data_IF_388243956713
#
_entry.id   IF_388243956713
#
_cell.length_a   1.000
_cell.length_b   1.000
_cell.length_c   1.000
_cell.angle_alpha   90.00
_cell.angle_beta   90.00
_cell.angle_gamma   90.00
#
_symmetry.space_group_name_H-M   'P 1'
#
loop_
_entity.id
_entity.type
_entity.pdbx_description
1 polymer ?
#
# COMPACT_ATOMS: atom_id res chain seq x y z
N UNK A 1 -12.83 4.44 12.68
CA UNK A 1 -13.28 5.38 10.98
C UNK A 1 -13.55 4.43 9.56
N UNK A 2 -14.31 4.74 9.10
CA UNK A 2 -14.78 3.79 8.08
C UNK A 2 -13.53 4.16 6.87
N UNK A 3 -12.94 2.59 6.62
CA UNK A 3 -11.67 2.82 5.80
C UNK A 3 -11.73 2.70 4.13
N UNK A 4 -13.32 2.67 4.00
CA UNK A 4 -13.07 3.33 2.05
C UNK A 4 -12.53 4.93 2.09
N UNK A 5 -11.29 4.92 1.56
CA UNK A 5 -11.00 6.10 1.35
C UNK A 5 -11.01 6.96 -0.01
N UNK A 6 -10.51 5.48 -0.86
CA UNK A 6 -10.41 5.48 -1.84
C UNK A 6 -10.94 5.16 -3.22
N UNK A 7 -12.28 6.08 -3.27
CA UNK A 7 -12.74 5.57 -4.32
C UNK A 7 -12.70 6.87 -5.83
N UNK A 8 -12.89 5.98 -7.10
CA UNK A 8 -12.61 6.84 -8.25
C UNK A 8 -13.99 7.30 -8.61
N UNK A 9 -13.94 8.60 -8.85
CA UNK A 9 -15.10 8.85 -9.34
C UNK A 9 -15.23 8.00 -10.70
N UNK A 10 -15.99 7.60 -11.42
CA UNK A 10 -16.63 6.74 -12.50
C UNK A 10 -15.90 7.42 -13.79
N UNK A 11 -16.38 8.81 -13.43
CA UNK A 11 -16.37 9.43 -14.36
C UNK A 11 -14.90 9.92 -15.15
N UNK A 12 -13.97 9.76 -13.80
CA UNK A 12 -12.55 9.89 -14.03
C UNK A 12 -11.56 8.96 -14.36
N UNK A 13 -12.50 7.79 -14.44
CA UNK A 13 -11.51 6.40 -14.29
C UNK A 13 -10.82 6.03 -15.04
N UNK A 14 -10.75 7.12 -16.64
CA UNK A 14 -9.87 6.76 -18.15
C UNK A 14 -8.86 7.55 -18.38
N UNK A 15 -9.15 8.72 -16.98
CA UNK A 15 -7.95 9.62 -17.30
C UNK A 15 -7.35 9.81 -16.35
N UNK A 16 -7.83 9.22 -15.09
CA UNK A 16 -6.44 8.57 -13.99
C UNK A 16 -5.60 7.42 -14.51
N UNK A 17 -4.24 7.83 -13.58
CA UNK A 17 -2.76 6.74 -13.56
C UNK A 17 -3.44 5.73 -13.25
N UNK A 18 -2.77 4.73 -14.34
CA UNK A 18 -2.92 3.26 -14.04
C UNK A 18 -2.55 3.00 -12.64
N UNK A 19 -1.54 3.37 -12.04
CA UNK A 19 -1.06 3.10 -11.05
C UNK A 19 -2.65 3.24 -9.67
N UNK A 20 -3.08 4.48 -10.03
CA UNK A 20 -4.05 4.24 -9.29
C UNK A 20 -5.47 3.98 -9.31
N UNK A 21 -5.70 3.85 -10.87
CA UNK A 21 -6.94 2.62 -10.94
C UNK A 21 -6.73 1.38 -9.81
N UNK A 22 -5.27 0.93 -10.59
CA UNK A 22 -4.52 -0.78 -9.93
C UNK A 22 -4.70 -0.32 -7.92
N UNK A 23 -4.43 0.62 -7.72
CA UNK A 23 -4.71 0.92 -6.48
C UNK A 23 -6.23 0.94 -5.79
N UNK A 24 -7.09 1.39 -6.84
CA UNK A 24 -8.23 1.31 -6.19
C UNK A 24 -9.12 0.05 -6.22
N UNK A 25 -8.65 -0.59 -7.28
CA UNK A 25 -9.02 -2.40 -7.62
C UNK A 25 -8.35 -3.06 -6.40
N UNK A 26 -6.98 -3.28 -6.49
CA UNK A 26 -6.59 -3.81 -6.05
C UNK A 26 -5.75 -3.78 -4.32
N UNK A 27 -5.88 -2.46 -3.96
CA UNK A 27 -5.75 -1.86 -2.27
C UNK A 27 -5.89 -2.89 -1.72
N UNK A 28 -5.70 -2.98 -0.22
CA UNK A 28 -5.60 -3.78 0.52
C UNK A 28 -5.92 -3.08 1.80
N UNK A 29 -6.61 -2.57 1.54
CA UNK A 29 -6.75 -1.37 2.92
C UNK A 29 -8.30 -2.08 3.46
N UNK A 30 -7.83 -2.10 4.75
CA UNK A 30 -9.48 -2.87 5.44
C UNK A 30 -9.27 -4.50 5.67
N UNK A 31 -8.00 -4.89 5.21
CA UNK A 31 -8.02 -6.61 4.88
C UNK A 31 -7.35 -6.69 6.36
N UNK A 32 -7.69 -6.54 7.46
CA UNK A 32 -7.21 -7.14 8.84
C UNK A 32 -6.82 -8.25 8.94
N UNK A 33 -7.10 -9.51 8.38
CA UNK A 33 -6.06 -10.67 8.05
C UNK A 33 -5.21 -10.78 7.53
N UNK A 34 -4.57 -9.84 7.18
CA UNK A 34 -3.45 -9.25 5.86
C UNK A 34 -2.26 -9.61 7.02
N UNK A 35 -1.41 -10.83 6.77
CA UNK A 35 -0.01 -10.85 7.41
C UNK A 35 1.21 -11.27 6.45
N UNK A 36 2.47 -11.92 6.99
CA UNK A 36 3.79 -11.83 6.39
C UNK A 36 3.59 -12.93 4.95
N UNK A 37 2.39 -13.73 4.75
CA UNK A 37 2.16 -14.32 3.59
C UNK A 37 1.62 -13.84 2.33
N UNK A 38 1.41 -12.43 2.75
CA UNK A 38 0.74 -11.71 1.65
C UNK A 38 1.81 -10.56 0.83
N UNK A 39 3.20 -10.92 1.45
CA UNK A 39 4.25 -10.13 1.23
C UNK A 39 4.73 -10.58 -0.11
N UNK A 40 4.50 -9.66 -1.28
CA UNK A 40 5.20 -9.81 -2.24
C UNK A 40 3.71 -9.41 -3.14
N UNK A 41 2.67 -10.21 -2.98
CA UNK A 41 1.66 -9.94 -3.73
C UNK A 41 0.95 -8.69 -3.90
N UNK A 42 0.87 -7.97 -2.82
CA UNK A 42 0.41 -6.78 -2.35
C UNK A 42 1.51 -5.82 -2.37
N UNK A 43 0.76 -4.77 -3.61
CA UNK A 43 2.16 -3.26 -4.13
C UNK A 43 2.19 -2.65 -2.26
N UNK A 44 1.07 -3.13 -1.86
CA UNK A 44 1.33 -1.43 -0.34
C UNK A 44 2.81 -2.24 0.63
N UNK A 45 2.83 -3.57 0.87
CA UNK A 45 3.81 -3.99 1.57
C UNK A 45 5.30 -4.49 1.17
N UNK A 46 5.10 -3.94 -0.32
CA UNK A 46 6.45 -4.12 -0.70
C UNK A 46 6.16 -3.06 -2.44
N UNK A 47 6.26 -1.71 -1.93
CA UNK A 47 6.46 -1.01 -3.49
C UNK A 47 7.65 -1.32 -4.01
N UNK A 48 7.33 -1.14 -5.41
CA UNK A 48 8.47 -1.18 -6.29
C UNK A 48 9.52 -0.21 -6.15
N UNK A 49 10.67 -0.18 -4.67
CA UNK A 49 11.65 0.71 -4.43
C UNK A 49 12.65 -0.11 -5.18
N UNK A 50 13.85 0.51 -5.52
CA UNK A 50 14.96 -0.02 -5.87
C UNK A 50 15.61 -0.92 -4.81
N UNK A 51 15.57 -0.69 -3.80
CA UNK A 51 16.00 -1.48 -2.85
C UNK A 51 16.08 -3.15 -2.89
N UNK A 52 16.83 -3.86 -2.56
CA UNK A 52 16.79 -4.96 -2.83
C UNK A 52 16.09 -5.40 -1.33
N UNK A 53 15.20 -6.40 -1.64
CA UNK A 53 14.42 -6.97 -0.40
C UNK A 53 15.13 -7.47 1.26
N UNK A 54 16.15 -7.62 0.99
CA UNK A 54 17.22 -7.80 1.97
C UNK A 54 17.89 -6.69 2.02
N UNK A 55 17.77 -5.54 1.59
CA UNK A 55 19.17 -4.01 1.98
C UNK A 55 18.88 -3.46 3.10
N UNK A 56 19.42 -3.18 4.20
CA UNK A 56 19.39 -2.50 5.54
C UNK A 56 18.28 -1.47 5.57
N UNK A 57 18.15 -0.46 4.82
CA UNK A 57 17.19 0.29 4.47
C UNK A 57 15.98 -0.28 4.21
N UNK A 58 15.65 -1.46 3.23
CA UNK A 58 14.26 -1.85 2.96
C UNK A 58 13.98 -2.20 4.34
N UNK A 59 14.87 -3.27 5.24
CA UNK A 59 14.12 -3.29 6.30
C UNK A 59 13.83 -2.54 7.58
N UNK A 60 14.57 -1.37 7.46
CA UNK A 60 14.16 -0.23 8.21
C UNK A 60 12.89 0.36 7.71
N UNK A 61 12.61 0.95 6.81
CA UNK A 61 11.41 1.26 6.41
C UNK A 61 10.23 0.19 6.46
N UNK A 62 10.26 -1.26 6.47
CA UNK A 62 9.40 -2.24 6.77
C UNK A 62 9.05 -2.30 8.32
N UNK A 63 10.20 -2.18 9.07
CA UNK A 63 9.79 -1.95 10.35
C UNK A 63 9.43 -0.22 10.82
N UNK A 64 9.63 0.45 10.57
CA UNK A 64 8.90 1.68 10.74
C UNK A 64 7.63 1.72 9.84
N UNK A 65 6.94 1.19 9.01
CA UNK A 65 6.07 1.08 8.32
C UNK A 65 4.92 -0.14 9.81
N UNK A 66 5.84 -1.28 9.55
CA UNK A 66 5.30 -2.10 10.80
C UNK A 66 4.59 -1.16 12.37
N UNK A 67 5.50 -0.91 12.90
CA UNK A 67 5.40 -0.06 14.15
C UNK A 67 4.24 1.22 14.00
N UNK A 68 3.84 1.87 13.16
CA UNK A 68 2.80 2.56 12.72
C UNK A 68 1.81 2.27 13.09
N UNK A 69 0.88 2.67 14.19
CA UNK A 69 -0.34 2.71 14.77
C UNK A 69 -1.50 2.90 13.45
N UNK A 70 -1.27 3.24 12.83
CA UNK A 70 -2.51 2.97 11.46
C UNK A 70 -1.65 3.46 10.16
N UNK A 71 -1.09 2.48 9.83
CA UNK A 71 -0.32 2.35 8.43
C UNK A 71 -0.65 3.09 7.13
N UNK A 72 -2.05 2.73 7.30
CA UNK A 72 -2.91 2.92 5.76
C UNK A 72 -3.21 4.77 6.07
N UNK A 73 -3.29 5.19 7.14
CA UNK A 73 -3.30 6.86 7.70
C UNK A 73 -2.12 7.92 7.42
N UNK A 74 -0.65 7.03 7.21
CA UNK A 74 0.29 7.58 6.96
C UNK A 74 0.81 8.01 5.81
N UNK A 75 1.27 8.93 6.14
CA UNK A 75 1.94 9.51 4.49
C UNK A 75 3.65 9.62 4.79
N UNK A 76 4.48 8.99 4.19
CA UNK A 76 5.75 8.99 4.14
C UNK A 76 6.34 10.05 3.07
N UNK A 77 7.39 10.88 3.39
CA UNK A 77 7.52 11.62 2.26
C UNK A 77 9.26 11.35 2.38
#
# INVERSE_FOLDING_TARGET
>A
MSKERIQIAPELYDIMPSDYQDLVKSATYGKEDRGWKDIGSSKELIEQHSLCAGCPESMAFRYILASLPTPEDTVMV
#
